data_IF_280885169597
#
_entry.id   IF_280885169597
#
_cell.length_a   1.000
_cell.length_b   1.000
_cell.length_c   1.000
_cell.angle_alpha   90.00
_cell.angle_beta   90.00
_cell.angle_gamma   90.00
#
_symmetry.space_group_name_H-M   'P 1'
#
loop_
_entity.id
_entity.type
_entity.pdbx_description
1 polymer ?
#
# COMPACT_ATOMS: atom_id res chain seq x y z
N UNK A 1 -0.78 -22.53 -19.49
CA UNK A 1 -1.10 -21.25 -20.30
C UNK A 1 -1.62 -20.15 -19.97
N UNK A 2 -2.63 -20.38 -18.46
CA UNK A 2 -3.37 -19.26 -18.19
C UNK A 2 -2.20 -18.63 -17.27
N UNK A 3 -1.32 -19.26 -16.20
CA UNK A 3 -0.80 -18.50 -15.27
C UNK A 3 0.16 -17.19 -16.24
N UNK A 4 0.30 -17.57 -17.19
CA UNK A 4 1.59 -16.78 -17.98
C UNK A 4 0.82 -15.37 -18.50
N UNK A 5 -0.62 -15.13 -18.35
CA UNK A 5 -1.43 -13.65 -18.98
C UNK A 5 -1.22 -13.00 -16.92
N UNK A 6 -1.62 -13.54 -16.05
CA UNK A 6 -1.81 -13.25 -14.99
C UNK A 6 -0.56 -12.65 -14.66
N UNK A 7 0.56 -13.38 -15.03
CA UNK A 7 2.14 -13.33 -14.47
C UNK A 7 2.61 -11.21 -15.70
N UNK A 8 2.18 -11.71 -16.47
CA UNK A 8 2.20 -10.63 -17.69
C UNK A 8 1.50 -9.49 -16.95
N UNK A 9 0.49 -9.39 -16.91
CA UNK A 9 -0.25 -8.43 -16.62
C UNK A 9 0.00 -8.12 -14.83
N UNK A 10 0.13 -9.14 -14.14
CA UNK A 10 0.96 -8.24 -12.77
C UNK A 10 2.30 -7.67 -13.05
N UNK A 11 2.81 -7.68 -14.04
CA UNK A 11 4.51 -7.23 -14.18
C UNK A 11 3.97 -5.94 -15.30
N UNK A 12 3.11 -5.38 -15.81
CA UNK A 12 2.48 -4.42 -16.20
C UNK A 12 2.40 -3.47 -14.68
N UNK A 13 1.24 -3.87 -14.37
CA UNK A 13 0.61 -3.31 -13.19
C UNK A 13 1.79 -3.04 -12.01
N UNK A 14 2.57 -3.87 -11.90
CA UNK A 14 3.66 -3.66 -10.75
C UNK A 14 4.45 -2.27 -11.36
N UNK A 15 4.90 -2.41 -13.00
CA UNK A 15 5.07 -1.17 -13.21
C UNK A 15 4.97 0.32 -13.20
N UNK A 16 3.54 0.06 -13.38
CA UNK A 16 2.57 1.47 -13.12
C UNK A 16 2.30 1.89 -11.89
N UNK A 17 2.37 0.55 -10.90
CA UNK A 17 1.71 1.00 -9.60
C UNK A 17 3.09 1.16 -9.01
N UNK A 18 2.71 2.93 -8.20
CA UNK A 18 3.64 3.26 -7.04
C UNK A 18 3.32 2.57 -5.80
N UNK A 19 3.96 2.24 -4.86
CA UNK A 19 3.64 1.61 -4.00
C UNK A 19 3.01 2.68 -3.08
N UNK A 20 2.28 2.94 -1.97
CA UNK A 20 2.07 3.94 -1.54
C UNK A 20 3.24 3.99 -0.57
N UNK A 21 3.06 5.68 -0.06
CA UNK A 21 3.99 6.02 0.77
C UNK A 21 4.66 5.22 1.93
N UNK A 22 5.58 5.11 2.49
CA UNK A 22 6.31 3.96 3.74
C UNK A 22 5.06 3.97 4.24
N UNK A 23 4.68 5.65 5.43
CA UNK A 23 3.85 5.56 6.38
C UNK A 23 2.56 5.17 5.91
N UNK A 24 2.08 5.33 5.05
CA UNK A 24 0.25 5.18 4.68
C UNK A 24 0.78 3.32 4.15
N UNK A 25 1.95 2.38 4.48
CA UNK A 25 1.87 0.82 4.09
C UNK A 25 1.64 0.49 5.43
N UNK A 26 3.02 1.02 6.39
CA UNK A 26 2.20 0.28 8.06
C UNK A 26 1.08 0.98 8.61
N UNK A 27 0.14 1.78 8.60
CA UNK A 27 -1.21 2.22 8.64
C UNK A 27 -1.97 1.62 8.14
N UNK A 28 -2.07 1.04 6.66
CA UNK A 28 -2.88 0.16 6.14
C UNK A 28 -2.32 -1.54 7.23
N UNK A 29 -1.74 -1.93 7.43
CA UNK A 29 -1.29 -2.91 8.10
C UNK A 29 -1.54 -3.07 9.40
N UNK A 30 -1.36 -1.65 10.09
CA UNK A 30 -2.42 -1.24 11.74
C UNK A 30 -3.61 -1.36 11.49
N UNK A 31 -4.21 -0.86 10.55
CA UNK A 31 -5.79 -1.69 10.28
C UNK A 31 -6.18 -1.95 9.81
N UNK A 32 -5.84 -2.80 9.56
CA UNK A 32 -5.53 -4.55 9.20
C UNK A 32 -5.66 -5.63 10.57
N UNK A 33 -5.14 -4.92 11.48
CA UNK A 33 -4.48 -5.56 13.03
C UNK A 33 -3.67 -6.23 12.61
N UNK A 34 -2.73 -6.35 11.83
CA UNK A 34 -1.50 -7.16 11.20
C UNK A 34 -0.25 -6.56 11.72
N UNK A 35 0.31 -7.69 11.99
CA UNK A 35 2.10 -7.05 12.80
C UNK A 35 2.97 -7.50 11.55
N UNK A 36 4.20 -6.95 11.68
CA UNK A 36 4.91 -7.05 10.96
C UNK A 36 5.57 -8.68 10.25
N UNK A 37 5.61 -9.23 11.60
CA UNK A 37 5.80 -10.62 11.06
C UNK A 37 4.98 -11.13 10.49
N UNK A 38 3.43 -11.42 10.77
CA UNK A 38 2.51 -12.00 10.02
C UNK A 38 2.68 -11.36 8.36
N UNK A 39 2.81 -10.44 8.28
CA UNK A 39 3.26 -9.64 6.59
C UNK A 39 3.82 -10.64 6.10
N UNK A 40 4.95 -10.67 6.81
CA UNK A 40 6.32 -11.13 6.33
C UNK A 40 6.64 -12.47 6.01
N UNK A 41 5.84 -13.52 7.11
CA UNK A 41 5.10 -14.84 6.71
C UNK A 41 4.64 -15.03 5.78
N UNK A 42 3.31 -14.69 5.31
CA UNK A 42 2.73 -14.33 4.45
C UNK A 42 3.10 -13.81 3.08
N UNK A 43 4.20 -13.41 2.77
CA UNK A 43 5.19 -12.40 1.79
C UNK A 43 6.47 -13.56 1.82
N UNK A 44 6.53 -14.54 2.70
CA UNK A 44 8.12 -15.44 2.39
C UNK A 44 8.88 -14.64 2.44
N UNK A 45 9.07 -13.40 2.93
CA UNK A 45 10.25 -12.64 3.60
C UNK A 45 10.79 -12.51 5.16
N UNK A 46 11.59 -11.85 5.55
CA UNK A 46 11.90 -11.59 6.75
C UNK A 46 11.36 -10.41 7.27
N UNK A 47 10.71 -10.11 8.65
CA UNK A 47 10.18 -9.29 9.28
C UNK A 47 10.96 -8.00 9.07
N UNK A 48 12.28 -8.02 9.21
CA UNK A 48 13.19 -7.34 9.07
C UNK A 48 13.43 -6.43 7.51
N UNK A 49 12.91 -6.79 7.02
CA UNK A 49 12.45 -6.66 5.32
C UNK A 49 11.17 -5.93 5.28
N UNK A 50 10.09 -6.22 6.05
CA UNK A 50 9.31 -5.44 6.11
C UNK A 50 9.15 -3.82 7.17
N UNK A 51 10.38 -4.30 7.94
CA UNK A 51 10.31 -3.30 8.95
C UNK A 51 11.44 -1.74 7.86
N UNK A 52 11.98 -2.67 7.02
CA UNK A 52 13.01 -1.52 6.19
C UNK A 52 11.85 -0.92 4.78
N UNK A 53 10.83 -1.46 4.61
CA UNK A 53 10.15 -1.36 3.26
C UNK A 53 8.85 -0.01 4.21
N UNK A 54 8.55 -0.59 5.11
CA UNK A 54 7.39 0.50 5.86
C UNK A 54 8.05 1.78 6.71
N UNK A 55 9.60 1.64 6.23
CA UNK A 55 10.31 2.62 7.07
C UNK A 55 10.77 3.11 6.22
N UNK A 56 10.83 2.99 4.99
CA UNK A 56 11.44 3.60 3.65
C UNK A 56 12.81 3.62 3.60
N UNK A 57 13.50 2.53 3.99
CA UNK A 57 15.00 2.12 3.79
C UNK A 57 15.05 2.06 2.52
N UNK A 58 14.45 0.85 2.35
CA UNK A 58 14.63 -0.29 1.32
C UNK A 58 13.13 -0.16 0.47
N UNK A 59 12.89 -0.76 -1.00
CA UNK A 59 12.01 -0.96 -1.26
C UNK A 59 12.01 -2.41 -1.34
N UNK A 60 10.89 -3.33 -1.23
CA UNK A 60 10.75 -4.56 -2.05
C UNK A 60 11.07 -4.30 -3.61
N UNK A 61 11.70 -5.95 -3.87
CA UNK A 61 12.07 -5.98 -5.49
C UNK A 61 11.11 -6.73 -6.17
N UNK A 62 10.53 -7.07 -6.97
CA UNK A 62 10.18 -8.20 -7.87
C UNK A 62 10.29 -9.49 -7.47
N UNK A 63 9.98 -10.80 -6.90
CA UNK A 63 8.57 -10.76 -6.72
C UNK A 63 7.57 -10.36 -5.93
N UNK A 64 8.50 -9.88 -4.71
CA UNK A 64 7.71 -9.68 -3.38
C UNK A 64 6.98 -8.15 -3.56
N UNK A 65 7.57 -7.37 -4.50
CA UNK A 65 6.80 -5.96 -4.85
C UNK A 65 5.31 -5.93 -5.05
N UNK A 66 5.24 -6.86 -5.97
CA UNK A 66 3.45 -7.43 -6.57
C UNK A 66 2.96 -7.97 -5.19
N UNK A 67 3.63 -9.01 -4.53
CA UNK A 67 2.27 -9.19 -3.15
C UNK A 67 1.85 -8.45 -2.64
N UNK A 68 3.33 -7.88 -2.09
CA UNK A 68 3.34 -6.98 -1.25
C UNK A 68 1.99 -5.64 -1.58
N UNK A 69 2.64 -5.44 -3.51
CA UNK A 69 1.05 -4.31 -3.24
C UNK A 69 -0.27 -4.79 -3.29
N UNK A 70 -0.32 -5.83 -3.44
CA UNK A 70 -1.57 -6.57 -3.82
C UNK A 70 -2.21 -6.44 -2.16
N UNK A 71 -1.70 -6.91 -1.28
CA UNK A 71 -2.12 -7.20 0.17
C UNK A 71 -2.18 -5.45 0.35
N UNK A 72 -1.30 -4.75 -0.11
CA UNK A 72 -1.40 -3.12 0.60
C UNK A 72 -2.75 -2.65 -0.51
N UNK A 73 -3.11 -3.15 -1.41
CA UNK A 73 -4.61 -2.85 -2.10
C UNK A 73 -5.96 -3.31 -1.57
N UNK A 74 -5.68 -4.80 -1.30
CA UNK A 74 -6.85 -5.23 -0.49
C UNK A 74 -7.10 -4.74 1.12
N UNK A 75 -5.81 -4.44 1.40
CA UNK A 75 -6.29 -3.46 2.95
C UNK A 75 -6.93 -1.98 2.84
N UNK A 76 -6.50 -1.27 1.82
CA UNK A 76 -6.84 -0.20 1.25
C UNK A 76 -8.28 -0.10 0.77
N UNK A 77 -8.65 -1.23 0.22
CA UNK A 77 -10.26 -1.39 -0.14
C UNK A 77 -10.46 -1.66 1.04
N UNK A 78 -10.49 -2.63 1.86
CA UNK A 78 -11.25 -2.46 3.38
C UNK A 78 -11.53 -1.09 4.53
N UNK A 79 -10.49 -0.44 4.53
CA UNK A 79 -9.65 0.42 5.17
C UNK A 79 -9.51 1.67 4.16
N UNK A 80 -10.51 2.18 3.74
CA UNK A 80 -10.44 3.17 3.05
C UNK A 80 -9.43 4.63 4.02
N UNK A 81 -9.95 5.02 4.61
CA UNK A 81 -9.73 5.76 5.61
C UNK A 81 -8.58 6.29 6.07
N UNK A 82 -7.55 4.57 6.05
CA UNK A 82 -5.79 4.40 6.15
C UNK A 82 -5.14 4.98 5.27
N UNK A 83 -5.80 4.72 3.80
CA UNK A 83 -4.95 5.02 2.62
C UNK A 83 -5.60 6.59 2.29
N UNK A 84 -6.61 6.73 2.53
CA UNK A 84 -6.81 8.26 2.49
C UNK A 84 -6.25 9.74 3.19
N UNK A 85 -5.66 9.35 4.15
CA UNK A 85 -5.16 10.17 5.12
C UNK A 85 -3.12 10.10 5.08
N UNK A 86 -2.95 9.71 3.76
CA UNK A 86 -1.91 9.60 2.46
C UNK A 86 -2.06 10.95 1.58
N UNK A 87 -2.97 11.88 1.67
CA UNK A 87 -3.29 12.45 0.61
C UNK A 87 -4.39 13.66 1.37
N UNK A 88 -4.42 13.87 2.45
CA UNK A 88 -5.70 14.80 2.94
C UNK A 88 -4.31 16.52 3.03
N UNK A 89 -4.30 17.06 2.29
CA UNK A 89 -4.34 18.51 2.25
C UNK A 89 -5.85 18.47 2.54
N UNK A 90 -6.59 19.31 4.17
CA UNK A 90 -7.98 19.38 3.86
C UNK A 90 -8.48 20.43 2.83
N UNK A 91 -9.13 19.74 2.25
CA UNK A 91 -9.76 20.72 1.34
C UNK A 91 -10.81 21.17 2.21
N UNK A 92 -10.15 23.06 2.48
CA UNK A 92 -10.92 23.68 3.44
C UNK A 92 -12.61 23.58 2.60
N UNK A 93 -13.39 22.81 3.21
CA UNK A 93 -14.41 23.29 3.07
C UNK A 93 -15.32 24.44 3.19
N UNK A 94 -14.52 25.72 3.26
CA UNK A 94 -15.45 27.18 3.70
C UNK A 94 -16.29 27.43 1.90
N UNK A 95 -17.49 27.01 1.37
CA UNK A 95 -17.87 27.66 0.72
C UNK A 95 -18.35 29.17 1.71
N UNK A 96 -17.94 29.95 2.11
CA UNK A 96 -18.62 31.01 2.41
C UNK A 96 -19.46 31.64 1.59
N UNK A 97 -20.43 32.23 1.53
CA UNK A 97 -21.52 33.05 0.78
C UNK A 97 -21.24 34.05 1.08
N UNK A 98 -20.70 35.61 0.16
CA UNK A 98 -20.56 37.11 0.84
C UNK A 98 -22.16 37.51 -0.44
N UNK A 99 -22.64 37.77 0.33
CA UNK A 99 -23.35 39.71 -0.16
C UNK A 99 -23.80 40.61 1.17
N UNK A 100 -23.59 41.35 1.00
CA UNK A 100 -24.54 42.64 -0.07
C UNK A 100 -23.64 43.55 -1.49
#
# INVERSE_FOLDING_TARGET
MAQDVFERVDALVARSAGLPPPHVRARLRQAGRLTQAEVAEALGVHRVQVVRWEGGKAEPRQPHRLLYARLLCGLAEKYPEAACQAGAVPAALDPAPDPP
#
